data_IF_519726152507
#
_entry.id   IF_519726152507
#
_cell.length_a   1.000
_cell.length_b   1.000
_cell.length_c   1.000
_cell.angle_alpha   90.00
_cell.angle_beta   90.00
_cell.angle_gamma   90.00
#
_symmetry.space_group_name_H-M   'P 1'
#
loop_
_entity.id
_entity.type
_entity.pdbx_description
1 polymer ?
#
# COMPACT_ATOMS: atom_id res chain seq x y z
N UNK A 1 0.08 -17.36 -13.14
CA UNK A 1 0.12 -17.14 -14.67
C UNK A 1 -0.76 -18.11 -15.32
N UNK A 2 -1.63 -17.22 -16.53
CA UNK A 2 -2.78 -17.86 -17.63
C UNK A 2 -1.53 -17.85 -18.75
N UNK A 3 -1.64 -18.87 -18.59
CA UNK A 3 -0.91 -19.24 -20.42
C UNK A 3 -1.72 -19.82 -21.53
N UNK A 4 -1.90 -19.19 -22.58
CA UNK A 4 -2.41 -19.29 -23.83
C UNK A 4 -1.84 -19.43 -24.72
N UNK A 5 -1.64 -20.40 -25.86
CA UNK A 5 -0.91 -21.24 -26.69
C UNK A 5 0.59 -20.83 -26.86
N UNK A 6 1.60 -21.15 -27.13
CA UNK A 6 2.75 -20.87 -27.19
C UNK A 6 3.73 -19.57 -27.78
N UNK A 7 2.47 -18.77 -28.59
CA UNK A 7 2.54 -17.54 -29.10
C UNK A 7 2.02 -16.41 -28.85
N UNK A 8 0.91 -16.57 -27.52
CA UNK A 8 0.42 -16.43 -26.71
C UNK A 8 0.83 -15.29 -25.73
N UNK A 9 0.45 -14.06 -25.92
CA UNK A 9 0.52 -13.07 -24.08
C UNK A 9 0.24 -13.58 -22.99
N UNK A 10 1.37 -13.68 -22.04
CA UNK A 10 1.65 -14.00 -20.48
C UNK A 10 0.92 -13.14 -20.00
N UNK A 11 -0.42 -13.34 -19.17
CA UNK A 11 -0.82 -12.23 -18.15
C UNK A 11 -0.46 -13.30 -16.69
N UNK A 12 -0.23 -11.87 -15.87
CA UNK A 12 -0.62 -12.24 -14.24
C UNK A 12 -1.67 -11.54 -13.70
N UNK A 13 -2.22 -12.64 -12.88
CA UNK A 13 -3.07 -11.37 -12.12
C UNK A 13 -2.53 -10.61 -11.20
N UNK A 14 -3.13 -9.47 -10.52
CA UNK A 14 -2.86 -8.33 -10.01
C UNK A 14 -2.43 -8.81 -8.60
N UNK A 15 -1.32 -8.84 -7.58
CA UNK A 15 -1.04 -8.89 -6.60
C UNK A 15 -1.26 -7.98 -5.73
N UNK A 16 -0.78 -6.31 -6.58
CA UNK A 16 -0.69 -4.71 -5.85
C UNK A 16 -1.29 -4.27 -6.72
N UNK A 17 -1.02 -3.03 -6.04
CA UNK A 17 -1.57 -1.55 -6.64
C UNK A 17 0.00 -0.86 -6.68
N UNK A 18 0.77 -0.83 -6.18
CA UNK A 18 1.46 -0.07 -6.17
C UNK A 18 3.02 0.23 -7.24
N UNK A 19 2.97 -0.57 -8.24
CA UNK A 19 3.64 -0.82 -9.50
C UNK A 19 3.37 -0.09 -10.56
N UNK A 20 1.63 -0.51 -10.46
CA UNK A 20 1.02 0.70 -11.32
C UNK A 20 0.68 2.20 -11.30
N UNK A 21 0.64 2.72 -10.01
CA UNK A 21 0.52 4.02 -9.83
C UNK A 21 1.93 4.58 -9.62
N UNK A 22 3.06 3.78 -9.35
CA UNK A 22 4.23 4.73 -10.00
C UNK A 22 4.30 4.43 -11.56
N UNK A 23 3.56 3.80 -12.34
CA UNK A 23 3.85 4.30 -14.00
C UNK A 23 2.91 5.70 -13.91
N UNK A 24 1.86 5.38 -13.43
CA UNK A 24 0.88 6.34 -13.63
C UNK A 24 1.49 7.83 -13.27
N UNK A 25 2.34 7.86 -12.21
CA UNK A 25 3.14 9.08 -11.75
C UNK A 25 4.15 9.11 -12.43
N UNK A 26 4.28 8.52 -13.24
CA UNK A 26 5.85 8.67 -14.39
C UNK A 26 5.10 9.17 -15.80
N UNK A 27 3.82 9.08 -16.17
CA UNK A 27 3.60 8.85 -17.57
C UNK A 27 3.18 10.71 -17.90
N UNK A 28 3.11 11.52 -16.93
CA UNK A 28 3.28 13.14 -16.65
C UNK A 28 4.47 13.55 -16.17
N UNK A 29 5.04 14.77 -16.55
CA UNK A 29 6.15 15.24 -16.10
C UNK A 29 5.33 16.08 -14.88
N UNK A 30 6.06 16.04 -13.82
CA UNK A 30 5.80 16.25 -12.58
C UNK A 30 6.84 17.33 -12.06
N UNK A 31 6.71 18.61 -10.96
CA UNK A 31 7.62 19.64 -10.77
C UNK A 31 7.65 19.63 -9.23
N UNK A 32 8.58 20.16 -8.20
CA UNK A 32 8.83 19.45 -6.80
C UNK A 32 7.21 20.73 -6.50
N UNK A 33 6.98 21.43 -7.55
CA UNK A 33 5.61 22.29 -6.96
C UNK A 33 4.45 21.42 -7.38
N UNK A 34 4.35 20.39 -7.58
CA UNK A 34 3.09 19.77 -8.08
C UNK A 34 2.89 18.53 -6.70
N UNK A 35 4.00 18.42 -5.70
CA UNK A 35 4.41 18.18 -3.93
C UNK A 35 3.71 18.66 -3.20
N UNK A 36 2.82 18.04 -2.10
CA UNK A 36 2.45 16.43 -1.87
C UNK A 36 1.34 15.99 -3.23
N UNK A 37 2.18 14.92 -3.98
CA UNK A 37 1.05 14.46 -4.73
C UNK A 37 0.52 13.09 -4.15
N UNK A 38 -0.92 13.22 -4.28
CA UNK A 38 -1.65 11.97 -3.68
C UNK A 38 -2.44 11.44 -4.44
N UNK A 39 -1.90 9.94 -4.88
CA UNK A 39 -2.51 8.79 -5.63
C UNK A 39 -3.45 8.00 -4.96
N UNK A 40 -4.90 8.32 -5.11
CA UNK A 40 -5.58 6.82 -4.51
C UNK A 40 -6.55 5.79 -5.83
N UNK A 41 -6.09 4.53 -5.22
CA UNK A 41 -7.20 3.67 -6.34
C UNK A 41 -7.94 2.71 -5.23
N UNK A 42 -9.06 2.23 -6.11
CA UNK A 42 -9.58 1.22 -5.55
C UNK A 42 -9.66 0.05 -6.55
N UNK A 43 -9.17 -1.01 -6.28
CA UNK A 43 -8.92 -2.34 -7.10
C UNK A 43 -8.80 -3.25 -6.62
N UNK A 44 -9.22 -4.54 -7.47
CA UNK A 44 -9.18 -5.68 -6.83
C UNK A 44 -7.70 -6.45 -6.86
N UNK A 45 -7.36 -7.57 -5.60
CA UNK A 45 -6.09 -7.87 -6.29
C UNK A 45 -6.23 -9.60 -5.72
N UNK A 46 -5.35 -10.43 -6.01
CA UNK A 46 -5.19 -11.71 -5.89
C UNK A 46 -3.78 -11.88 -5.67
N UNK A 47 -4.12 -13.33 -4.51
CA UNK A 47 -2.88 -13.79 -4.23
C UNK A 47 -3.15 -15.09 -3.92
N UNK A 48 -2.02 -15.84 -4.12
CA UNK A 48 -2.41 -17.62 -3.95
C UNK A 48 -1.09 -17.70 -2.65
N UNK A 49 -2.45 -17.57 -1.58
CA UNK A 49 -2.43 -18.13 -0.61
C UNK A 49 -2.83 -19.34 -0.19
N UNK A 50 -1.68 -19.88 0.47
CA UNK A 50 -2.30 -21.71 0.52
C UNK A 50 -3.03 -22.11 1.18
N UNK A 51 -3.89 -23.27 1.27
CA UNK A 51 -5.07 -23.66 1.78
C UNK A 51 -5.19 -23.33 3.50
N UNK A 52 -3.81 -23.55 4.17
CA UNK A 52 -3.37 -23.84 5.34
C UNK A 52 -3.27 -22.08 5.91
N UNK A 53 -3.42 -21.37 5.01
CA UNK A 53 -2.83 -20.01 5.45
C UNK A 53 -4.46 -19.30 5.53
N UNK A 54 -5.52 -19.14 4.30
CA UNK A 54 -6.65 -18.88 4.15
C UNK A 54 -7.02 -18.87 5.87
N UNK A 55 -7.95 -17.37 6.51
CA UNK A 55 -8.86 -17.38 7.33
C UNK A 55 -9.71 -16.46 7.41
N UNK A 56 -10.91 -16.89 7.14
CA UNK A 56 -11.82 -16.12 7.17
C UNK A 56 -11.99 -15.35 6.33
N UNK A 57 -12.34 -13.94 6.61
CA UNK A 57 -12.38 -12.46 5.40
C UNK A 57 -11.05 -12.17 5.72
N UNK A 58 -10.55 -12.68 6.22
CA UNK A 58 -9.00 -11.60 6.80
C UNK A 58 -8.02 -12.27 6.02
N UNK A 59 -7.78 -13.64 5.53
CA UNK A 59 -6.92 -13.85 4.56
C UNK A 59 -7.36 -14.74 3.34
N UNK A 60 -7.78 -13.96 2.71
CA UNK A 60 -8.39 -14.67 1.44
C UNK A 60 -7.47 -14.45 -0.30
N UNK A 61 -7.68 -15.18 -1.00
CA UNK A 61 -7.20 -15.60 -2.22
C UNK A 61 -7.45 -14.03 -3.18
N UNK A 62 -8.91 -13.90 -3.10
CA UNK A 62 -9.20 -12.17 -3.99
C UNK A 62 -9.96 -11.31 -2.89
N UNK A 63 -9.57 -10.25 -2.99
CA UNK A 63 -9.99 -8.80 -2.18
C UNK A 63 -10.14 -7.70 -3.02
N UNK A 64 -10.90 -6.48 -2.19
CA UNK A 64 -11.36 -5.78 -2.90
C UNK A 64 -9.74 -4.45 -2.20
N UNK A 65 -9.23 -3.67 -2.33
CA UNK A 65 -8.51 -2.74 -1.45
C UNK A 65 -8.46 -1.10 -2.17
N UNK A 66 -8.94 -0.44 -1.04
CA UNK A 66 -8.94 1.03 -1.79
C UNK A 66 -7.85 1.65 -0.50
N UNK A 67 -6.43 1.95 -1.36
CA UNK A 67 -5.49 2.29 -1.26
C UNK A 67 -4.65 3.26 -1.97
N UNK A 68 -3.37 4.46 -1.11
CA UNK A 68 -3.18 5.28 -2.03
C UNK A 68 -1.41 5.47 -1.74
N UNK A 69 -0.35 6.38 -2.83
CA UNK A 69 0.50 6.40 -2.11
C UNK A 69 0.77 7.86 -2.46
N UNK A 70 1.23 8.58 -1.84
CA UNK A 70 1.92 10.26 -1.42
C UNK A 70 3.20 9.86 -1.74
N UNK A 71 3.57 10.93 -2.70
CA UNK A 71 4.79 11.00 -3.18
C UNK A 71 5.05 12.63 -2.50
N UNK A 72 6.11 12.80 -1.64
CA UNK A 72 6.36 13.97 -0.93
C UNK A 72 8.02 14.38 -1.28
N UNK A 73 8.13 15.81 -0.16
CA UNK A 73 10.01 15.57 0.25
C UNK A 73 10.02 15.44 1.46
N UNK A 74 11.69 15.38 1.82
CA UNK A 74 11.40 14.53 2.92
C UNK A 74 10.76 15.78 3.60
N UNK A 75 10.70 16.80 4.23
CA UNK A 75 10.13 18.10 4.65
C UNK A 75 8.48 17.91 4.46
N UNK A 76 7.85 17.10 3.81
CA UNK A 76 6.33 17.19 4.30
C UNK A 76 6.24 15.89 4.78
N UNK A 77 7.13 14.85 4.69
CA UNK A 77 6.93 13.50 5.15
C UNK A 77 5.56 13.69 6.61
N UNK A 78 6.48 14.49 7.67
CA UNK A 78 5.52 14.85 9.07
C UNK A 78 4.67 15.02 8.92
N UNK A 79 3.83 16.11 7.91
CA UNK A 79 2.90 16.45 7.86
C UNK A 79 1.66 15.40 7.21
N UNK A 80 2.32 15.13 6.15
CA UNK A 80 1.91 13.70 5.29
C UNK A 80 1.65 12.37 6.14
N UNK A 81 2.26 11.99 6.96
CA UNK A 81 1.66 11.22 8.12
C UNK A 81 0.97 11.32 9.41
N UNK A 82 0.93 12.75 9.64
CA UNK A 82 -0.28 13.27 10.54
C UNK A 82 -1.32 13.17 10.19
N UNK A 83 -1.48 13.68 8.71
CA UNK A 83 -2.72 13.47 7.77
C UNK A 83 -3.41 12.11 7.47
N UNK A 84 -2.69 10.94 7.02
CA UNK A 84 -2.94 9.54 6.92
C UNK A 84 -3.81 9.22 8.34
N UNK A 85 -2.83 9.64 9.73
CA UNK A 85 -3.21 9.16 10.74
C UNK A 85 -4.46 9.50 11.26
N UNK A 86 -4.81 10.92 10.77
CA UNK A 86 -6.19 11.95 11.02
C UNK A 86 -7.02 11.34 9.88
N UNK A 87 -6.89 11.02 8.73
CA UNK A 87 -8.02 9.80 7.90
C UNK A 87 -8.65 8.71 8.36
N UNK A 88 -7.33 8.00 9.13
CA UNK A 88 -7.49 6.83 9.93
C UNK A 88 -8.57 7.16 11.14
N UNK A 89 -7.79 8.04 11.69
CA UNK A 89 -8.53 8.02 12.64
C UNK A 89 -10.46 8.76 12.96
N UNK A 90 -10.43 9.72 11.62
CA UNK A 90 -12.18 10.06 11.24
C UNK A 90 -12.81 8.75 10.65
N UNK A 91 -12.28 7.64 10.23
CA UNK A 91 -13.02 6.54 9.38
C UNK A 91 -13.22 5.66 10.39
N UNK A 92 -12.16 5.62 11.54
CA UNK A 92 -12.89 4.80 12.64
C UNK A 92 -13.90 5.41 13.79
N UNK A 93 -13.59 6.47 13.92
CA UNK A 93 -14.75 7.33 14.99
C UNK A 93 -16.12 7.11 14.01
N UNK A 94 -15.92 7.53 12.47
CA UNK A 94 -17.26 7.66 12.01
C UNK A 94 -17.95 5.75 12.08
N UNK A 95 -17.51 4.80 12.11
CA UNK A 95 -17.42 3.56 12.58
C UNK A 95 -17.65 3.09 13.59
N UNK A 96 -17.53 3.88 14.34
CA UNK A 96 -18.24 3.96 15.99
C UNK A 96 -17.19 2.48 17.09
N UNK A 97 -15.69 3.25 16.29
CA UNK A 97 -14.41 1.66 16.24
C UNK A 97 -13.52 2.72 16.95
N UNK A 98 -13.08 3.91 17.44
CA UNK A 98 -12.32 4.56 18.23
C UNK A 98 -12.11 3.84 19.68
N UNK A 99 -12.64 3.15 20.15
CA UNK A 99 -12.21 3.33 21.70
C UNK A 99 -11.34 1.59 21.76
N UNK A 100 -11.73 1.10 20.29
CA UNK A 100 -10.84 -0.97 20.10
C UNK A 100 -10.03 -0.74 19.58
N UNK A 101 -9.08 0.72 18.90
CA UNK A 101 -8.21 0.59 18.57
C UNK A 101 -6.67 0.78 19.19
N UNK A 102 -5.82 0.34 18.88
CA UNK A 102 -4.69 0.11 19.79
C UNK A 102 -3.77 0.98 18.69
N UNK A 103 -2.89 1.56 18.26
CA UNK A 103 -2.07 2.45 17.33
C UNK A 103 -0.18 1.52 17.54
N UNK A 104 0.31 0.79 16.66
CA UNK A 104 1.30 0.36 17.16
C UNK A 104 2.64 0.64 15.96
N UNK A 105 3.96 1.46 16.27
CA UNK A 105 4.47 1.99 15.66
C UNK A 105 5.66 1.19 15.76
N UNK A 106 5.74 0.66 14.63
CA UNK A 106 6.98 -0.38 14.35
C UNK A 106 8.32 0.55 14.02
N UNK A 107 9.62 -0.20 14.74
CA UNK A 107 10.73 1.21 14.59
C UNK A 107 11.26 -0.27 13.88
N UNK A 108 13.21 -0.23 13.31
CA UNK A 108 14.32 -0.04 12.43
C UNK A 108 14.39 -1.04 13.56
N UNK A 109 15.54 -2.03 13.47
CA UNK A 109 15.77 -3.14 14.60
C UNK A 109 17.40 -2.79 14.10
N UNK A 110 18.37 -2.48 15.29
CA UNK A 110 19.61 -2.61 14.30
C UNK A 110 20.37 -3.28 14.73
N UNK A 111 19.54 -4.98 15.38
CA UNK A 111 20.33 -6.28 15.79
C UNK A 111 19.77 -6.76 14.32
N UNK A 112 19.12 -6.73 13.49
CA UNK A 112 18.63 -7.61 12.21
C UNK A 112 18.87 -6.64 11.32
N UNK A 113 19.86 -6.16 11.00
CA UNK A 113 20.21 -5.05 9.90
C UNK A 113 19.96 -5.60 8.43
N UNK A 114 20.57 -7.30 8.47
CA UNK A 114 19.88 -7.90 6.65
C UNK A 114 18.14 -7.73 6.63
N UNK A 115 17.38 -7.87 7.59
CA UNK A 115 15.55 -7.33 7.37
C UNK A 115 15.56 -6.68 6.89
N UNK A 116 16.08 -5.09 7.68
CA UNK A 116 15.82 -3.71 7.33
C UNK A 116 16.44 -3.55 6.26
N UNK A 117 16.08 -2.37 5.05
CA UNK A 117 16.75 -1.57 4.20
C UNK A 117 16.42 -0.57 5.00
N UNK A 118 17.57 0.95 5.23
CA UNK A 118 18.02 1.47 5.71
C UNK A 118 18.87 2.22 6.57
N UNK A 119 18.33 3.36 7.39
CA UNK A 119 19.27 3.59 8.68
C UNK A 119 18.42 3.63 9.53
N UNK A 120 18.97 3.68 10.62
CA UNK A 120 17.89 4.22 11.98
C UNK A 120 17.77 5.72 12.45
N UNK A 121 18.04 6.49 11.51
CA UNK A 121 17.85 8.04 11.60
C UNK A 121 16.67 8.13 10.45
#
# INVERSE_FOLDING_TARGET
>A
MIEHDADADVYALRPMTCPFQYYVYKASQKSYRDLPYRMGETSTLFRNEDSGEMHGLTRVRQFTISEGHLVCTPEQIDQEFKDCVRLAKYCLTTLGLEEDVTYRFSKWDPEDADKYLGTAE
#
